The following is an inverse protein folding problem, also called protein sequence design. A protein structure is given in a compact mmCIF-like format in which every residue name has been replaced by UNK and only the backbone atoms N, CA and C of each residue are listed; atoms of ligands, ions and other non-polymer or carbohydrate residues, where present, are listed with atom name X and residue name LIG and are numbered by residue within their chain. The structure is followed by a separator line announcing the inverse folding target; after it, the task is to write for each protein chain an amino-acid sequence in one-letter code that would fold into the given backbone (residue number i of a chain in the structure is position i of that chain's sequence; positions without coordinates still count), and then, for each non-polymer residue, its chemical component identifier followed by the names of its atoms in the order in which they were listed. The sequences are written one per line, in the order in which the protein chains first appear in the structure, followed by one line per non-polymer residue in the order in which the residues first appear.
data_IF_441336103111
#
_entry.id   IF_441336103111
#
_cell.length_a   1.000
_cell.length_b   1.000
_cell.length_c   1.000
_cell.angle_alpha   90.00
_cell.angle_beta   90.00
_cell.angle_gamma   90.00
#
_symmetry.space_group_name_H-M   'P 1'
#
loop_
_entity.id
_entity.type
_entity.pdbx_description
1 polymer ?
#
# COMPACT_ATOMS: atom_id res chain seq x y z
N UNK A 1 2.75 -4.15 -7.63
CA UNK A 1 2.04 -5.54 -7.38
C UNK A 1 0.45 -5.53 -7.28
N UNK A 2 -0.11 -6.06 -8.17
CA UNK A 2 -1.86 -5.60 -8.12
C UNK A 2 -2.61 -7.25 -7.59
N UNK A 3 -3.53 -7.57 -6.89
CA UNK A 3 -3.81 -8.37 -6.07
C UNK A 3 -5.54 -7.85 -5.97
N UNK A 4 -6.00 -8.88 -7.13
CA UNK A 4 -7.38 -8.95 -7.23
C UNK A 4 -8.32 -10.27 -6.37
N UNK A 5 -9.01 -10.14 -6.38
CA UNK A 5 -10.22 -11.84 -6.65
C UNK A 5 -11.38 -11.06 -5.76
N UNK A 6 -12.31 -12.34 -5.36
CA UNK A 6 -13.28 -12.06 -4.57
C UNK A 6 -13.10 -11.46 -2.74
N UNK A 7 -14.47 -10.57 -2.52
CA UNK A 7 -14.74 -10.46 -1.40
C UNK A 7 -14.76 -11.29 -0.14
N UNK A 8 -13.62 -11.41 0.62
CA UNK A 8 -13.14 -12.23 1.52
C UNK A 8 -12.53 -13.57 1.44
N UNK A 9 -11.73 -13.48 -0.30
CA UNK A 9 -10.91 -14.06 -0.77
C UNK A 9 -9.58 -14.47 -0.20
N UNK A 10 -9.18 -13.47 1.19
CA UNK A 10 -7.69 -13.06 1.58
C UNK A 10 -6.48 -12.70 1.05
N UNK A 11 -6.97 -11.28 -0.03
CA UNK A 11 -5.76 -10.19 -0.46
C UNK A 11 -5.78 -9.64 0.87
N UNK A 12 -6.36 -9.19 1.71
CA UNK A 12 -5.77 -8.41 2.50
C UNK A 12 -4.95 -8.99 3.40
N UNK A 13 -5.35 -9.87 3.76
CA UNK A 13 -4.41 -10.77 4.39
C UNK A 13 -3.38 -11.42 4.58
N UNK A 14 -2.85 -11.54 2.88
CA UNK A 14 -1.96 -11.67 2.46
C UNK A 14 -0.87 -10.69 2.51
N UNK A 15 -1.51 -9.34 1.88
CA UNK A 15 -0.85 -8.20 2.02
C UNK A 15 -0.07 -7.62 3.71
N UNK A 16 -0.95 -7.96 4.51
CA UNK A 16 -0.96 -7.99 5.91
C UNK A 16 0.49 -8.82 6.21
N UNK A 17 0.21 -9.82 5.51
CA UNK A 17 1.58 -10.64 6.05
C UNK A 17 2.40 -10.23 5.50
N UNK A 18 2.49 -9.66 4.30
CA UNK A 18 4.11 -9.40 3.44
C UNK A 18 4.28 -7.99 3.85
N UNK A 19 3.31 -7.02 4.30
CA UNK A 19 3.86 -5.75 4.96
C UNK A 19 4.33 -6.42 6.60
N UNK A 20 4.16 -7.16 7.23
CA UNK A 20 4.61 -7.48 8.36
C UNK A 20 6.06 -8.21 8.21
N UNK A 21 6.11 -9.09 7.32
CA UNK A 21 7.29 -9.85 7.04
C UNK A 21 8.35 -8.39 6.58
N UNK A 22 8.17 -7.71 5.60
CA UNK A 22 8.74 -6.45 5.38
C UNK A 22 9.31 -5.67 6.24
N UNK A 23 8.34 -5.40 7.22
CA UNK A 23 8.32 -4.54 8.22
C UNK A 23 9.79 -5.18 9.56
N UNK A 24 9.53 -6.74 9.62
CA UNK A 24 10.67 -7.44 10.30
C UNK A 24 12.03 -6.92 9.67
N UNK A 25 11.81 -7.78 8.80
CA UNK A 25 13.36 -7.69 7.84
C UNK A 25 13.79 -6.17 7.96
N UNK A 26 13.26 -5.02 7.79
CA UNK A 26 13.34 -3.38 7.75
C UNK A 26 14.13 -3.56 9.35
N UNK A 27 12.95 -4.10 10.20
CA UNK A 27 13.62 -3.71 11.89
C UNK A 27 15.10 -4.22 12.59
N UNK A 28 15.17 -5.54 11.89
CA UNK A 28 16.35 -6.18 12.16
C UNK A 28 17.61 -5.76 10.78
N UNK A 29 17.65 -5.31 10.03
CA UNK A 29 18.34 -4.42 9.15
C UNK A 29 18.78 -2.71 9.37
N UNK A 30 17.80 -2.31 10.18
CA UNK A 30 18.41 -1.19 11.00
C UNK A 30 18.62 -1.11 12.26
N UNK A 31 18.43 -2.22 12.96
CA UNK A 31 18.89 -2.21 13.89
C UNK A 31 20.58 -2.45 14.05
N UNK A 32 21.12 -2.14 15.78
CA UNK A 32 22.23 -2.51 15.65
C UNK A 32 22.63 -3.92 17.02
N UNK A 33 21.67 -4.10 17.11
CA UNK A 33 21.84 -5.30 18.22
C UNK A 33 21.19 -6.25 17.51
N UNK A 34 21.30 -7.55 17.66
CA UNK A 34 20.78 -9.00 17.13
C UNK A 34 19.87 -9.27 17.75
N UNK A 35 18.12 -8.73 17.12
CA UNK A 35 16.99 -8.63 17.60
C UNK A 35 16.54 -10.05 17.00
N UNK A 36 17.11 -10.67 16.47
CA UNK A 36 16.30 -12.08 15.54
C UNK A 36 15.87 -12.83 16.73
N UNK A 37 16.36 -12.83 17.78
CA UNK A 37 15.85 -13.57 19.01
C UNK A 37 14.65 -13.26 19.65
N UNK A 38 14.08 -12.08 19.42
CA UNK A 38 12.84 -11.32 19.85
C UNK A 38 11.85 -11.74 18.58
N UNK A 39 11.95 -12.43 17.76
CA UNK A 39 10.90 -13.21 16.81
C UNK A 39 11.27 -14.17 16.84
N UNK A 40 11.69 -15.22 17.29
CA UNK A 40 11.96 -16.87 17.15
C UNK A 40 11.80 -17.34 18.31
N UNK A 41 11.36 -16.80 19.33
CA UNK A 41 11.13 -17.47 20.84
C UNK A 41 9.68 -16.64 21.06
N UNK A 42 9.06 -17.85 22.00
CA UNK A 42 7.72 -17.31 22.85
C UNK A 42 6.35 -17.22 21.87
N UNK A 43 6.58 -17.69 20.64
CA UNK A 43 5.53 -17.42 19.23
C UNK A 43 5.11 -16.01 19.14
N UNK A 44 6.48 -15.24 19.66
CA UNK A 44 6.35 -13.59 18.84
C UNK A 44 6.47 -13.11 18.06
N UNK A 45 7.08 -13.69 16.66
CA UNK A 45 6.45 -13.40 15.55
C UNK A 45 5.13 -13.07 14.91
N UNK A 46 4.66 -14.28 15.43
CA UNK A 46 2.90 -14.71 15.41
C UNK A 46 1.95 -13.75 16.39
N UNK A 47 1.98 -13.27 17.11
CA UNK A 47 1.13 -12.82 18.30
C UNK A 47 1.51 -11.49 17.76
N UNK A 48 3.19 -10.56 17.54
CA UNK A 48 2.93 -9.55 16.42
C UNK A 48 2.50 -9.29 15.79
N UNK A 49 2.41 -9.95 15.11
CA UNK A 49 1.95 -10.19 13.12
C UNK A 49 0.01 -9.47 13.55
N UNK A 50 -0.43 -10.90 14.51
CA UNK A 50 -1.69 -10.78 14.85
C UNK A 50 -2.66 -9.67 15.41
N UNK A 51 -1.82 -8.97 16.54
CA UNK A 51 -1.88 -8.09 17.68
C UNK A 51 -1.89 -6.82 16.24
N UNK A 52 -0.59 -6.54 15.34
CA UNK A 52 -0.41 -5.28 14.76
C UNK A 52 -1.78 -5.30 13.56
N UNK A 53 -1.91 -6.73 12.97
CA UNK A 53 -2.22 -6.25 11.73
C UNK A 53 -4.11 -6.83 12.12
N UNK A 54 -4.52 -7.01 13.29
CA UNK A 54 -6.37 -7.19 13.66
C UNK A 54 -6.36 -8.88 12.95
N UNK A 55 -5.67 -9.64 13.33
CA UNK A 55 -5.98 -11.01 12.71
C UNK A 55 -6.44 -11.80 14.23
N UNK A 56 -7.40 -12.41 13.79
CA UNK A 56 -7.83 -13.61 15.30
C UNK A 56 -6.78 -14.86 15.10
N UNK A 57 -6.83 -15.67 15.94
CA UNK A 57 -6.29 -17.06 15.67
C UNK A 57 -7.19 -18.13 14.89
N UNK A 58 -8.20 -17.97 13.88
CA UNK A 58 -8.64 -18.87 12.99
C UNK A 58 -7.40 -18.37 12.10
N UNK A 59 -7.33 -17.19 11.54
CA UNK A 59 -5.93 -17.02 10.41
C UNK A 59 -4.86 -18.09 10.37
N UNK A 60 -4.68 -18.81 11.90
CA UNK A 60 -3.20 -19.39 12.12
C UNK A 60 -3.70 -20.80 12.85
N UNK A 61 -3.91 -21.99 12.04
CA UNK A 61 -3.85 -23.37 12.76
C UNK A 61 -2.42 -23.80 12.70
N UNK A 62 -2.67 -25.18 13.18
CA UNK A 62 -1.26 -25.72 13.12
C UNK A 62 -0.58 -25.92 12.08
N UNK A 63 -1.43 -26.16 10.66
CA UNK A 63 -1.07 -26.43 9.59
C UNK A 63 -0.68 -25.45 9.05
N UNK A 64 -0.43 -24.33 9.01
CA UNK A 64 -0.22 -22.90 8.74
C UNK A 64 1.37 -23.37 8.29
N UNK A 65 1.90 -22.77 6.80
CA UNK A 65 3.28 -22.66 6.78
C UNK A 65 3.55 -20.97 5.94
N UNK A 66 4.35 -20.47 6.16
CA UNK A 66 4.65 -19.45 5.60
C UNK A 66 6.03 -19.82 5.40
N UNK A 67 6.56 -19.01 4.40
CA UNK A 67 7.91 -18.62 3.52
C UNK A 67 8.13 -17.63 3.31
N UNK A 68 8.60 -16.63 3.71
CA UNK A 68 9.51 -14.69 3.21
C UNK A 68 10.29 -15.16 2.91
N UNK A 69 10.70 -15.28 1.27
CA UNK A 69 11.70 -14.40 1.07
C UNK A 69 11.94 -13.39 0.78
N UNK A 70 12.55 -12.59 1.87
CA UNK A 70 13.17 -11.07 1.38
C UNK A 70 14.02 -10.98 0.62
N UNK A 71 14.62 -9.95 0.76
CA UNK A 71 16.22 -9.44 -0.03
C UNK A 71 17.01 -9.78 0.85
N UNK A 72 17.40 -9.43 2.32
CA UNK A 72 18.19 -9.43 3.24
C UNK A 72 18.33 -10.82 4.08
N UNK A 73 16.86 -11.87 4.31
CA UNK A 73 16.66 -12.11 5.12
C UNK A 73 15.37 -13.78 4.55
N UNK A 74 15.03 -14.58 4.98
CA UNK A 74 14.03 -15.52 5.24
C UNK A 74 13.68 -15.67 6.35
N UNK A 75 12.50 -15.60 6.48
CA UNK A 75 11.10 -16.24 7.58
C UNK A 75 10.64 -17.21 7.48
N UNK A 76 10.86 -18.51 7.92
CA UNK A 76 9.96 -19.79 7.73
C UNK A 76 9.45 -19.56 9.09
N UNK A 77 7.99 -19.79 8.95
CA UNK A 77 6.72 -20.21 10.54
C UNK A 77 6.50 -21.35 10.21
N UNK A 78 6.02 -22.17 10.91
CA UNK A 78 5.14 -23.16 10.99
C UNK A 78 4.37 -23.29 12.10
N UNK A 79 3.24 -23.42 12.11
CA UNK A 79 1.82 -23.34 13.24
C UNK A 79 2.37 -24.50 14.21
N UNK A 80 2.64 -25.70 13.89
CA UNK A 80 3.05 -26.99 14.55
C UNK A 80 4.14 -26.40 15.77
N UNK A 81 5.25 -25.77 14.95
CA UNK A 81 6.28 -25.00 15.69
C UNK A 81 6.08 -23.91 16.97
N UNK A 82 4.91 -23.72 16.07
CA UNK A 82 5.13 -22.13 16.77
C UNK A 82 5.68 -20.79 16.64
N UNK A 83 6.54 -20.86 16.45
CA UNK A 83 8.04 -19.89 16.51
C UNK A 83 8.70 -19.95 14.82
N UNK A 84 8.95 -18.78 14.79
CA UNK A 84 9.59 -18.35 13.15
C UNK A 84 10.83 -18.68 13.36
N UNK A 85 11.44 -18.93 12.29
CA UNK A 85 12.96 -19.40 11.75
C UNK A 85 13.30 -18.30 10.99
N UNK A 86 14.41 -17.33 11.26
CA UNK A 86 14.87 -16.10 10.83
C UNK A 86 15.92 -16.47 10.29
N UNK A 87 16.68 -16.08 8.79
CA UNK A 87 17.89 -16.87 8.26
C UNK A 87 18.35 -15.64 7.52
N UNK A 88 19.95 -15.05 7.79
CA UNK A 88 20.27 -14.11 7.55
C UNK A 88 20.55 -14.51 5.72
N UNK A 89 20.63 -14.09 4.88
CA UNK A 89 21.45 -14.60 3.71
C UNK A 89 22.46 -13.55 3.51
N UNK A 90 23.81 -13.99 2.79
CA UNK A 90 24.97 -13.54 2.49
C UNK A 90 24.94 -12.13 2.40
N UNK A 91 24.48 -11.48 1.62
CA UNK A 91 23.84 -10.28 1.11
C UNK A 91 24.06 -9.14 2.46
N UNK A 92 23.64 -9.73 3.57
CA UNK A 92 22.92 -9.38 4.75
C UNK A 92 23.70 -8.23 5.27
N UNK A 93 25.47 -8.42 5.04
CA UNK A 93 26.51 -7.82 5.69
C UNK A 93 26.42 -6.67 4.91
N UNK A 94 26.35 -6.90 3.54
CA UNK A 94 26.47 -5.53 2.84
C UNK A 94 25.61 -4.51 2.36
N UNK A 95 24.38 -5.09 2.52
CA UNK A 95 23.63 -4.50 2.23
C UNK A 95 22.51 -3.76 3.16
N UNK A 96 23.06 -2.79 4.30
CA UNK A 96 22.22 -2.45 5.32
C UNK A 96 21.06 -0.88 4.43
N UNK A 97 19.94 -1.68 4.41
CA UNK A 97 18.75 -1.10 3.35
C UNK A 97 17.66 -0.45 4.22
N UNK A 98 17.48 1.10 4.14
CA UNK A 98 16.51 1.40 4.93
C UNK A 98 15.39 1.86 4.30
N UNK A 99 14.27 1.04 4.28
CA UNK A 99 12.92 1.57 3.61
C UNK A 99 11.77 2.31 4.71
N UNK A 100 11.23 3.38 4.10
CA UNK A 100 10.05 4.11 4.86
C UNK A 100 8.92 3.20 4.10
N UNK A 101 8.57 2.11 4.96
CA UNK A 101 7.27 1.39 4.57
C UNK A 101 6.32 1.77 5.39
N UNK A 102 4.69 1.77 4.73
CA UNK A 102 3.76 2.30 5.26
C UNK A 102 2.29 1.38 4.95
N UNK A 103 1.82 1.18 5.39
CA UNK A 103 0.38 0.24 5.75
C UNK A 103 -1.02 1.92 5.43
N UNK A 104 -2.32 1.43 4.45
CA UNK A 104 -2.81 2.50 4.23
C UNK A 104 -3.77 1.40 4.21
N UNK A 105 -5.13 1.22 5.44
CA UNK A 105 -5.73 0.46 5.41
C UNK A 105 -7.22 0.98 4.48
N UNK A 106 -7.92 -0.30 4.35
CA UNK A 106 -9.40 0.27 3.93
C UNK A 106 -10.07 1.60 4.55
N UNK A 107 -9.82 1.47 5.82
CA UNK A 107 -10.80 2.37 7.20
C UNK A 107 -10.01 4.12 7.13
N UNK A 108 -8.69 4.09 6.46
CA UNK A 108 -8.50 5.40 6.21
C UNK A 108 -9.40 6.61 6.11
N UNK A 109 -10.23 6.45 5.64
CA UNK A 109 -11.32 7.85 5.84
C UNK A 109 -11.41 7.92 7.19
N UNK A 110 -11.27 7.08 8.34
CA UNK A 110 -11.95 7.52 9.86
C UNK A 110 -10.61 8.77 10.30
N UNK A 111 -9.38 8.85 9.44
CA UNK A 111 -8.76 10.62 9.83
C UNK A 111 -9.43 11.69 9.60
N UNK A 112 -10.56 11.34 8.03
CA UNK A 112 -11.11 12.71 8.19
C UNK A 112 -12.55 12.74 8.67
N UNK A 113 -13.23 11.14 9.06
CA UNK A 113 -14.51 11.27 9.26
C UNK A 113 -14.69 11.19 11.22
N UNK A 114 -13.56 11.02 12.01
CA UNK A 114 -13.52 11.38 13.38
C UNK A 114 -12.62 12.47 13.64
N UNK A 115 -13.55 13.63 14.25
CA UNK A 115 -12.89 14.75 15.08
C UNK A 115 -12.00 14.48 16.05
N UNK A 116 -10.29 14.74 15.53
CA UNK A 116 -10.02 14.66 16.83
C UNK A 116 -9.37 13.15 17.15
N UNK A 117 -9.06 11.94 16.06
CA UNK A 117 -9.17 10.57 15.90
C UNK A 117 -8.15 10.39 16.90
N UNK A 118 -6.85 11.11 16.17
CA UNK A 118 -5.56 11.29 17.71
C UNK A 118 -5.62 11.14 19.11
N UNK A 119 -6.56 11.58 19.30
CA UNK A 119 -7.07 12.35 20.59
C UNK A 119 -8.15 11.15 20.91
N UNK A 120 -8.60 10.40 20.12
CA UNK A 120 -9.76 9.41 20.64
C UNK A 120 -9.37 8.06 20.34
N UNK A 121 -8.75 7.63 19.75
CA UNK A 121 -8.04 6.49 19.69
C UNK A 121 -6.84 6.02 20.21
N UNK A 122 -7.14 5.24 21.66
CA UNK A 122 -5.86 4.70 22.83
C UNK A 122 -4.38 4.68 22.16
N UNK A 123 -3.30 5.09 22.43
CA UNK A 123 -2.44 4.72 22.48
C UNK A 123 -1.90 3.43 22.88
N UNK A 124 -2.49 2.53 23.84
CA UNK A 124 -2.92 1.31 24.04
C UNK A 124 -3.01 -0.01 22.91
N UNK A 125 -3.66 0.52 22.10
CA UNK A 125 -3.89 -0.39 20.87
C UNK A 125 -2.67 -0.23 19.75
N UNK A 126 -1.78 -0.78 20.01
CA UNK A 126 -0.69 -0.67 18.75
C UNK A 126 -0.94 -1.31 17.47
N UNK A 127 -1.91 -0.96 17.11
CA UNK A 127 -2.42 -1.29 15.22
C UNK A 127 -1.84 -0.78 14.20
N UNK A 128 -2.13 -1.08 13.32
CA UNK A 128 -2.14 -0.95 11.66
C UNK A 128 -2.87 1.04 11.57
N UNK A 129 -4.00 0.56 12.28
CA UNK A 129 -4.95 1.71 12.21
C UNK A 129 -4.40 3.04 13.09
N UNK A 130 -3.24 2.74 14.35
CA UNK A 130 -2.65 3.29 15.06
C UNK A 130 -1.50 3.80 14.59
N UNK A 131 -0.67 2.97 13.98
CA UNK A 131 0.29 3.45 12.84
C UNK A 131 -0.20 4.27 11.93
N UNK A 132 -1.06 4.12 10.98
CA UNK A 132 -1.79 4.81 9.83
C UNK A 132 -1.86 6.15 10.60
N UNK A 133 -2.62 6.79 11.97
CA UNK A 133 -2.80 7.76 12.27
C UNK A 133 -1.27 8.58 12.56
N UNK A 134 -0.78 8.08 13.10
CA UNK A 134 0.24 8.60 13.14
C UNK A 134 1.43 9.14 12.31
N UNK A 135 1.46 8.28 11.06
CA UNK A 135 2.46 8.11 9.71
C UNK A 135 1.41 9.17 9.40
N UNK A 136 0.09 9.69 9.38
CA UNK A 136 -0.64 10.43 9.02
C UNK A 136 -0.38 12.00 9.47
N UNK A 137 -0.37 12.15 10.91
CA UNK A 137 0.41 13.59 11.54
C UNK A 137 1.96 14.49 11.18
N UNK A 138 2.51 12.82 10.49
CA UNK A 138 3.72 13.68 10.02
C UNK A 138 3.95 13.98 8.67
N UNK A 139 2.84 12.97 7.51
CA UNK A 139 2.43 13.12 6.62
C UNK A 139 1.78 14.71 6.69
N UNK A 140 1.17 15.15 7.09
CA UNK A 140 0.31 16.34 6.87
C UNK A 140 1.22 17.48 7.09
N UNK A 141 2.26 17.66 7.80
CA UNK A 141 2.99 18.59 8.26
C UNK A 141 3.67 19.42 7.36
N UNK A 142 4.25 19.33 5.63
CA UNK A 142 4.54 19.72 5.07
C UNK A 142 3.69 21.01 4.36
N UNK A 143 2.64 20.28 4.14
CA UNK A 143 1.57 20.97 3.21
C UNK A 143 0.86 22.27 4.25
N UNK A 144 1.11 23.09 4.04
CA UNK A 144 0.27 24.83 4.61
C UNK A 144 -0.36 25.44 3.19
N UNK A 145 -0.83 26.58 3.81
CA UNK A 145 -0.98 27.30 2.79
C UNK A 145 -0.40 27.95 1.90
N UNK A 146 0.91 28.03 1.84
CA UNK A 146 2.08 28.15 1.22
C UNK A 146 2.59 27.19 0.56
N UNK A 147 2.22 26.08 0.54
CA UNK A 147 2.99 24.70 0.07
C UNK A 147 1.72 23.49 0.28
N UNK A 148 0.70 23.77 -0.42
CA UNK A 148 -1.13 23.07 -0.99
C UNK A 148 -0.46 22.10 -1.43
N UNK A 149 -1.15 20.87 -1.31
CA UNK A 149 -1.04 19.61 -2.12
C UNK A 149 -2.08 19.67 -3.16
N UNK A 150 -2.01 19.61 -4.35
CA UNK A 150 -3.30 19.12 -5.21
C UNK A 150 -3.40 17.58 -5.30
N UNK A 151 -4.81 17.45 -5.04
CA UNK A 151 -5.04 16.40 -4.76
C UNK A 151 -5.58 15.45 -6.24
N UNK A 152 -4.26 14.58 -7.15
CA UNK A 152 -4.72 14.21 -8.52
C UNK A 152 -6.28 13.77 -9.22
N UNK A 153 -7.02 13.05 -7.79
CA UNK A 153 -8.24 12.15 -8.01
C UNK A 153 -9.28 13.19 -7.93
N UNK A 154 -9.54 14.83 -7.68
CA UNK A 154 -10.43 15.32 -7.09
C UNK A 154 -11.04 16.28 -7.87
N UNK A 155 -10.55 16.55 -9.42
CA UNK A 155 -10.88 17.61 -10.02
C UNK A 155 -10.55 18.77 -9.76
N UNK A 156 -9.33 19.63 -9.12
CA UNK A 156 -9.57 21.15 -8.59
C UNK A 156 -9.36 21.40 -7.13
N UNK A 157 -9.18 20.30 -6.72
CA UNK A 157 -8.99 20.31 -5.07
C UNK A 157 -7.91 20.06 -4.52
N UNK A 158 -7.33 20.92 -3.73
CA UNK A 158 -5.79 21.10 -2.63
C UNK A 158 -6.20 20.42 -1.16
N UNK A 159 -5.25 20.04 -0.66
CA UNK A 159 -5.25 19.80 0.69
C UNK A 159 -4.11 20.64 1.38
N UNK A 160 -4.86 21.19 2.29
CA UNK A 160 -3.67 22.04 3.63
C UNK A 160 -4.11 21.22 4.82
N UNK A 161 -3.11 21.55 5.66
CA UNK A 161 -3.16 21.51 7.28
C UNK A 161 -3.09 22.86 7.65
N UNK A 162 -4.15 23.37 7.90
CA UNK A 162 -4.12 24.71 8.99
C UNK A 162 -3.86 24.50 10.67
N UNK A 163 -3.00 24.64 11.04
CA UNK A 163 -2.27 24.23 12.44
C UNK A 163 -3.11 23.04 13.01
N UNK A 164 -2.91 21.93 12.57
CA UNK A 164 -3.62 20.34 12.72
C UNK A 164 -4.75 20.28 12.36
N UNK A 165 -5.73 21.47 11.57
CA UNK A 165 -6.88 20.59 11.09
C UNK A 165 -6.83 20.66 9.49
N UNK A 166 -7.16 19.33 8.74
CA UNK A 166 -7.32 19.27 7.48
C UNK A 166 -8.18 19.74 6.57
N UNK A 167 -7.69 20.53 5.77
CA UNK A 167 -8.77 21.20 4.83
C UNK A 167 -8.79 21.30 3.88
N UNK A 168 -9.85 20.78 2.72
CA UNK A 168 -9.81 20.62 1.33
C UNK A 168 -10.19 22.28 1.02
N UNK A 169 -9.20 22.82 -0.08
CA UNK A 169 -9.54 24.46 -0.84
C UNK A 169 -9.54 24.04 -2.33
N UNK A 170 -10.66 24.59 -2.66
CA UNK A 170 -10.85 24.20 -4.09
C UNK A 170 -10.08 25.30 -5.06
N UNK A 171 -10.35 24.99 -6.31
CA UNK A 171 -9.69 26.23 -6.94
C UNK A 171 -10.73 26.82 -7.32
N UNK A 172 -10.52 28.60 -6.96
CA UNK A 172 -11.51 29.84 -6.29
C UNK A 172 -11.37 29.86 -5.04
N UNK A 173 -10.52 29.47 -4.21
CA UNK A 173 -10.59 30.06 -2.71
C UNK A 173 -11.28 29.22 -1.71
N UNK A 174 -12.46 28.37 -2.03
CA UNK A 174 -13.26 27.61 -1.19
C UNK A 174 -13.22 26.75 -0.37
N UNK A 175 -13.02 26.77 1.09
CA UNK A 175 -12.41 25.83 2.20
C UNK A 175 -13.28 24.92 2.99
N UNK A 176 -13.16 23.83 2.94
CA UNK A 176 -14.18 22.87 3.00
C UNK A 176 -13.07 21.84 4.51
N UNK A 177 -13.15 22.15 5.76
CA UNK A 177 -12.80 21.10 6.30
C UNK A 177 -12.62 19.52 5.75
N UNK A 178 -12.38 18.35 6.58
CA UNK A 178 -12.14 17.29 5.41
C UNK A 178 -13.47 16.72 5.93
N UNK A 179 -13.37 16.61 7.70
CA UNK A 179 -14.68 16.13 7.89
C UNK A 179 -16.26 16.34 7.42
N UNK A 180 -16.16 17.89 6.76
CA UNK A 180 -17.79 17.51 6.39
C UNK A 180 -17.69 17.58 4.56
N UNK A 181 -16.54 16.87 3.83
CA UNK A 181 -16.39 16.39 2.92
C UNK A 181 -17.47 14.92 2.60
N UNK A 182 -16.94 14.50 1.17
CA UNK A 182 -17.82 13.43 0.77
C UNK A 182 -16.94 12.50 1.15
N UNK A 183 -17.70 11.11 1.07
CA UNK A 183 -17.16 9.51 1.47
C UNK A 183 -15.45 9.61 0.83
N UNK A 184 -15.51 10.41 -0.74
CA UNK A 184 -14.80 9.99 -1.70
C UNK A 184 -13.77 10.47 -1.46
N UNK A 185 -13.82 12.42 -1.00
CA UNK A 185 -12.79 13.28 -0.32
C UNK A 185 -12.09 12.72 0.69
N UNK A 186 -12.71 12.16 1.63
CA UNK A 186 -12.49 11.55 3.17
C UNK A 186 -11.49 10.31 2.73
N UNK A 187 -11.76 9.24 1.78
CA UNK A 187 -10.95 8.27 1.34
C UNK A 187 -9.71 8.75 0.62
N UNK A 188 -9.92 9.43 -0.57
CA UNK A 188 -8.82 9.60 -1.15
C UNK A 188 -7.35 10.73 -0.66
N UNK A 189 -8.11 11.56 0.25
CA UNK A 189 -6.95 12.63 0.99
C UNK A 189 -5.42 12.23 1.35
N UNK A 190 -6.40 11.16 2.56
CA UNK A 190 -4.85 10.65 3.31
C UNK A 190 -4.46 9.79 2.67
N UNK A 191 -4.88 8.91 1.42
CA UNK A 191 -4.19 8.00 0.42
C UNK A 191 -3.23 8.69 -0.18
N UNK A 192 -3.66 9.79 -1.25
CA UNK A 192 -2.77 10.75 -2.02
C UNK A 192 -1.65 11.24 -1.30
N UNK A 193 -1.78 11.71 0.03
CA UNK A 193 -1.11 13.06 0.38
C UNK A 193 0.02 12.35 0.87
N UNK A 194 -0.34 10.65 1.69
CA UNK A 194 0.88 9.68 2.33
C UNK A 194 1.52 9.27 1.41
N UNK A 195 0.90 9.14 -0.07
CA UNK A 195 1.74 8.21 -1.17
C UNK A 195 2.94 9.02 -1.21
N UNK A 196 2.54 10.49 -1.41
CA UNK A 196 3.53 11.28 -2.04
C UNK A 196 4.51 11.76 -1.36
N UNK A 197 3.90 12.11 -0.24
CA UNK A 197 4.84 12.11 1.28
C UNK A 197 5.77 10.66 1.53
N UNK A 198 5.66 9.60 1.59
CA UNK A 198 5.97 8.20 1.60
C UNK A 198 6.77 8.31 0.76
N UNK A 199 6.76 8.76 -0.52
CA UNK A 199 7.67 8.19 -1.74
C UNK A 199 8.95 9.65 -1.87
N UNK A 200 8.41 10.65 -1.40
CA UNK A 200 9.36 11.84 -1.38
C UNK A 200 9.92 11.43 -0.49
N UNK A 201 10.18 10.72 0.86
CA UNK A 201 11.03 10.51 1.68
C UNK A 201 12.02 9.73 0.89
N UNK A 202 12.19 8.83 0.13
CA UNK A 202 13.26 8.45 -0.64
C UNK A 202 14.74 9.42 -1.20
N UNK A 203 15.69 9.18 -0.38
CA UNK A 203 16.96 9.87 -0.62
C UNK A 203 17.43 11.45 0.21
N UNK A 204 16.37 11.06 1.55
CA UNK A 204 16.16 12.14 2.92
C UNK A 204 16.68 11.18 3.83
N UNK A 205 17.21 12.04 4.63
CA UNK A 205 17.89 11.47 6.37
C UNK A 205 16.26 11.22 7.00
N UNK A 206 16.78 9.71 7.23
CA UNK A 206 15.23 8.96 8.07
C UNK A 206 15.83 10.02 9.40
N UNK A 207 14.81 11.18 9.36
CA UNK A 207 13.80 11.16 10.84
C UNK A 207 12.81 10.15 11.29
N UNK A 208 13.45 9.89 11.87
CA UNK A 208 12.89 7.85 12.22
C UNK A 208 11.28 9.12 13.04
N UNK A 209 10.04 8.34 12.69
CA UNK A 209 9.05 8.95 13.19
C UNK A 209 9.34 8.47 14.63
N UNK A 210 8.35 9.67 15.17
CA UNK A 210 7.95 9.09 16.94
C UNK A 210 8.04 7.55 17.12
N UNK A 211 7.28 7.18 16.01
CA UNK A 211 6.67 5.78 16.54
C UNK A 211 8.05 4.48 16.37
N UNK A 212 8.50 5.35 14.98
CA UNK A 212 10.21 4.04 14.67
C UNK A 212 10.70 4.31 15.75
N UNK A 213 11.14 5.37 16.15
CA UNK A 213 11.95 5.64 17.10
C UNK A 213 11.53 4.92 18.78
N UNK A 214 10.33 4.89 19.18
CA UNK A 214 9.56 4.52 20.43
C UNK A 214 9.62 2.72 20.26
N UNK A 215 9.69 2.25 18.82
CA UNK A 215 9.73 0.80 18.81
C UNK A 215 11.10 0.02 18.69
N UNK A 216 11.98 1.10 18.07
CA UNK A 216 13.18 0.99 17.93
C UNK A 216 14.13 0.88 19.40
N UNK A 217 14.07 2.32 20.30
CA UNK A 217 14.13 2.20 21.88
C UNK A 217 13.71 1.54 22.68
N UNK A 218 12.65 0.45 22.15
CA UNK A 218 12.33 -0.79 23.32
C UNK A 218 13.21 -1.86 23.13
N UNK A 219 13.97 -1.87 22.11
CA UNK A 219 14.76 -2.59 21.52
C UNK A 219 16.00 -2.51 21.71
N UNK A 220 16.44 -0.91 21.83
CA UNK A 220 18.03 -0.72 22.00
C UNK A 220 18.00 -0.19 23.39
N UNK A 221 18.89 -0.64 24.29
CA UNK A 221 19.23 -0.22 25.92
C UNK A 221 20.04 0.95 25.75
N UNK A 222 19.78 1.96 24.95
CA UNK A 222 20.46 3.46 24.65
C UNK A 222 21.38 3.39 24.17
N UNK A 223 21.59 2.77 23.05
CA UNK A 223 22.42 2.85 21.92
C UNK A 223 22.15 3.74 21.07
N UNK A 224 23.07 4.90 20.32
CA UNK A 224 22.69 6.15 19.58
C UNK A 224 22.54 5.37 17.90
N UNK A 225 21.24 5.67 17.37
CA UNK A 225 21.16 5.44 15.75
C UNK A 225 22.15 6.29 15.44
N UNK A 226 22.89 5.66 14.21
CA UNK A 226 23.34 6.27 12.95
C UNK A 226 21.77 6.59 11.84
N UNK A 227 21.87 8.06 12.29
CA UNK A 227 20.88 8.63 11.10
C UNK A 227 20.51 7.80 9.26
N UNK A 228 20.49 6.60 9.03
CA UNK A 228 20.30 6.30 7.79
C UNK A 228 19.33 7.05 7.21
N UNK A 229 19.88 6.90 5.60
CA UNK A 229 18.89 7.67 4.92
C UNK A 229 18.12 6.71 4.07
N UNK A 230 16.70 7.20 3.56
CA UNK A 230 15.91 6.18 3.38
C UNK A 230 16.54 5.70 2.03
N UNK A 231 15.85 4.51 1.65
CA UNK A 231 16.90 4.15 0.13
C UNK A 231 15.77 3.76 -0.40
N UNK A 232 14.04 2.83 -0.31
CA UNK A 232 12.94 2.99 -0.59
C UNK A 232 12.31 3.11 0.11
N UNK A 233 10.84 3.61 -1.06
CA UNK A 233 9.33 3.16 -0.31
C UNK A 233 8.55 2.51 -0.66
N UNK A 234 8.11 1.90 0.66
CA UNK A 234 6.85 0.54 0.33
C UNK A 234 5.67 0.89 0.98
N UNK A 235 4.68 1.10 0.06
CA UNK A 235 3.77 1.35 0.28
C UNK A 235 2.56 -0.37 -0.02
N UNK A 236 1.49 -0.07 1.16
CA UNK A 236 0.72 -1.32 0.73
C UNK A 236 -0.44 -0.70 1.10
N UNK A 237 -1.30 -0.78 -0.29
CA UNK A 237 -2.93 0.19 0.01
C UNK A 237 -3.70 -0.78 -0.07
N UNK A 238 -4.79 -1.03 0.93
CA UNK A 238 -6.00 -1.64 0.20
C UNK A 238 -6.82 -0.79 0.23
N UNK A 239 -7.54 -1.28 -1.02
CA UNK A 239 -8.53 -0.71 -1.87
C UNK A 239 -8.64 0.52 -2.77
N UNK A 240 -7.93 1.11 -3.24
CA UNK A 240 -7.79 1.84 -3.82
C UNK A 240 -8.40 3.23 -4.43
N UNK A 241 -9.73 2.52 -4.72
CA UNK A 241 -11.01 2.69 -5.29
C UNK A 241 -12.22 3.10 -4.42
N UNK A 242 -12.07 3.18 -2.93
CA UNK A 242 -12.91 3.13 -2.19
C UNK A 242 -13.83 4.14 -2.19
N UNK A 243 -15.14 3.87 -2.38
CA UNK A 243 -15.61 5.18 -2.62
C UNK A 243 -15.62 6.56 -3.96
N UNK A 244 -14.74 5.90 -4.74
CA UNK A 244 -14.52 6.46 -6.00
C UNK A 244 -15.06 6.33 -6.94
N UNK A 245 -15.59 7.61 -8.14
CA UNK A 245 -16.14 7.32 -8.95
C UNK A 245 -15.00 7.22 -10.09
N UNK A 246 -15.63 5.99 -11.76
CA UNK A 246 -14.43 5.58 -12.08
C UNK A 246 -13.60 6.41 -12.92
N UNK A 247 -14.22 7.68 -13.06
CA UNK A 247 -12.91 8.71 -13.50
C UNK A 247 -11.97 9.24 -12.49
N UNK A 248 -12.40 9.39 -11.23
CA UNK A 248 -11.16 9.31 -10.08
C UNK A 248 -10.35 8.32 -9.75
N UNK A 249 -11.00 6.92 -10.03
CA UNK A 249 -10.15 5.68 -9.99
C UNK A 249 -9.01 5.47 -10.78
N UNK A 250 -9.06 6.07 -11.72
CA UNK A 250 -7.90 5.89 -12.72
C UNK A 250 -7.14 6.99 -12.28
N UNK A 251 -7.31 8.44 -11.82
CA UNK A 251 -6.86 9.36 -11.50
C UNK A 251 -6.00 9.17 -10.56
N UNK A 252 -6.25 8.45 -9.46
CA UNK A 252 -5.72 7.38 -7.95
C UNK A 252 -4.59 6.92 -8.77
N UNK A 253 -5.10 5.60 -9.30
CA UNK A 253 -4.12 4.97 -10.23
C UNK A 253 -2.65 5.59 -10.67
N UNK A 254 -2.61 6.73 -11.81
CA UNK A 254 -1.70 7.52 -12.15
C UNK A 254 -1.38 8.54 -11.25
N UNK A 255 -1.79 9.10 -10.20
CA UNK A 255 -0.99 9.20 -8.82
C UNK A 255 -0.14 8.35 -8.32
N UNK A 256 -0.71 7.53 -8.18
CA UNK A 256 0.25 6.30 -7.18
C UNK A 256 0.98 5.92 -8.28
N UNK A 257 0.86 5.68 -9.83
CA UNK A 257 2.31 5.07 -10.46
C UNK A 257 3.45 6.42 -10.75
N UNK A 258 2.75 7.88 -10.52
CA UNK A 258 3.77 8.82 -10.57
C UNK A 258 4.68 9.32 -8.97
N UNK A 259 3.75 8.41 -8.08
CA UNK A 259 3.84 8.90 -6.87
C UNK A 259 5.75 7.22 -7.02
N UNK A 260 5.51 6.72 -7.60
CA UNK A 260 6.26 5.10 -7.28
C UNK A 260 7.68 5.79 -7.81
N UNK A 261 7.15 6.18 -8.97
CA UNK A 261 7.82 6.40 -10.36
C UNK A 261 9.18 7.32 -9.54
N UNK A 262 8.71 8.29 -8.63
CA UNK A 262 9.25 9.49 -8.57
C UNK A 262 10.61 8.54 -7.13
N UNK A 263 10.26 7.71 -6.83
CA UNK A 263 10.92 7.17 -5.58
C UNK A 263 11.85 6.27 -6.31
N UNK A 264 11.52 5.55 -7.57
CA UNK A 264 12.58 4.81 -8.11
C UNK A 264 13.27 5.53 -8.80
N UNK A 265 13.16 6.82 -9.08
CA UNK A 265 14.27 7.81 -9.68
C UNK A 265 15.19 8.03 -8.53
N UNK A 266 14.91 8.29 -7.44
CA UNK A 266 15.94 8.90 -6.27
C UNK A 266 16.16 7.46 -5.91
N UNK A 267 16.12 6.82 -5.81
CA UNK A 267 16.22 5.31 -4.90
C UNK A 267 16.44 4.33 -5.38
N UNK A 268 16.75 3.08 -4.36
CA UNK A 268 16.75 1.55 -5.20
C UNK A 268 15.94 1.24 -6.32
N UNK A 269 15.35 0.05 -6.77
CA UNK A 269 14.46 -0.28 -7.13
C UNK A 269 13.73 -1.31 -6.57
N UNK A 270 14.13 -1.34 -5.22
CA UNK A 270 13.00 -1.58 -3.93
C UNK A 270 11.83 -1.24 -3.43
N UNK A 271 11.84 0.14 -3.90
CA UNK A 271 10.68 0.60 -3.93
C UNK A 271 9.63 0.12 -4.75
N UNK A 272 8.00 0.09 -4.04
CA UNK A 272 7.55 -0.62 -4.41
C UNK A 272 6.06 -0.03 -4.03
N UNK A 273 4.66 -0.35 -4.88
CA UNK A 273 3.64 -0.17 -4.17
C UNK A 273 2.51 -1.61 -4.42
N UNK A 274 2.05 -1.91 -3.27
CA UNK A 274 1.24 -3.25 -3.13
C UNK A 274 -0.51 -2.82 -3.30
N UNK A 275 -1.18 -2.74 -4.32
CA UNK A 275 -2.70 -2.27 -4.01
C UNK A 275 -3.85 -3.93 -3.79
N UNK A 276 -4.23 -3.93 -2.98
CA UNK A 276 -5.30 -4.84 -3.24
C UNK A 276 -6.95 -4.12 -3.92
N UNK A 277 -7.34 -4.95 -4.47
CA UNK A 277 -8.75 -3.79 -5.36
C UNK A 277 -9.95 -5.47 -5.90
N UNK A 278 -10.86 -4.59 -6.05
CA UNK A 278 -12.20 -5.36 -6.59
C UNK A 278 -12.50 -4.83 -7.71
N UNK A 279 -11.79 -3.48 -8.13
CA UNK A 279 -12.33 -2.80 -9.72
C UNK A 279 -11.48 -3.16 -10.97
N UNK A 280 -12.45 -3.23 -11.73
CA UNK A 280 -11.98 -3.53 -12.82
C UNK A 280 -11.54 -2.64 -13.64
N UNK A 281 -11.79 -1.55 -13.31
CA UNK A 281 -11.40 0.04 -13.94
C UNK A 281 -9.93 0.24 -13.76
N UNK A 282 -9.55 -0.42 -12.07
CA UNK A 282 -8.57 0.15 -11.63
C UNK A 282 -7.49 -0.61 -12.79
N UNK A 283 -7.73 -2.22 -13.08
CA UNK A 283 -7.19 -3.10 -13.59
C UNK A 283 -6.89 -2.64 -15.19
N UNK A 284 -8.00 -2.22 -16.01
CA UNK A 284 -7.88 -1.56 -17.09
C UNK A 284 -7.06 -0.21 -17.04
N UNK A 285 -7.04 0.66 -16.30
CA UNK A 285 -5.84 1.54 -16.29
C UNK A 285 -4.52 1.20 -16.13
N UNK A 286 -4.51 0.26 -15.27
CA UNK A 286 -3.07 -0.46 -15.30
C UNK A 286 -2.48 -1.22 -16.62
N UNK A 287 -3.48 -1.79 -17.08
CA UNK A 287 -3.44 -2.45 -18.36
C UNK A 287 -3.12 -1.18 -19.55
N UNK A 288 -3.31 -0.36 -19.37
CA UNK A 288 -3.45 0.87 -20.17
C UNK A 288 -1.79 1.76 -19.96
N UNK A 289 -1.42 1.54 -18.78
CA UNK A 289 -0.22 1.97 -18.39
C UNK A 289 0.85 1.16 -18.59
N UNK A 290 0.75 -0.48 -18.72
CA UNK A 290 1.38 -1.37 -19.56
C UNK A 290 1.75 -1.14 -21.30
N UNK A 291 0.58 -1.06 -21.58
CA UNK A 291 0.93 -0.82 -22.90
C UNK A 291 1.49 0.62 -23.18
N UNK A 292 1.38 1.70 -22.75
CA UNK A 292 2.21 2.91 -22.81
C UNK A 292 3.62 2.87 -22.39
N UNK A 293 3.50 1.45 -21.71
CA UNK A 293 5.60 1.46 -21.24
C UNK A 293 5.79 0.66 -21.81
N UNK A 294 5.09 -0.52 -22.81
CA UNK A 294 5.85 -1.31 -23.94
C UNK A 294 5.99 -0.34 -25.37
N UNK A 295 5.39 0.39 -25.08
CA UNK A 295 5.51 1.24 -26.63
C UNK A 295 6.71 1.90 -26.35
N UNK A 296 7.24 3.15 -25.17
CA UNK A 296 7.57 3.68 -24.68
C UNK A 296 9.60 2.79 -24.89
N UNK A 297 8.97 1.83 -24.50
CA UNK A 297 10.34 0.83 -24.53
C UNK A 297 11.16 0.09 -25.72
N UNK A 298 9.40 0.32 -26.55
CA UNK A 298 10.05 0.33 -28.05
C UNK A 298 10.79 1.92 -29.04
N UNK A 299 10.51 2.48 -27.76
CA UNK A 299 11.14 4.08 -28.67
C UNK A 299 10.17 4.49 -30.09
N UNK A 300 8.98 3.91 -29.77
CA UNK A 300 7.49 4.75 -30.60
C UNK A 300 7.47 5.80 -29.30
N UNK A 301 6.77 6.58 -30.41
CA UNK A 301 6.36 8.29 -29.81
C UNK A 301 4.39 7.77 -29.38
N UNK A 302 4.60 8.45 -28.03
CA UNK A 302 3.10 8.30 -27.73
C UNK A 302 2.65 9.32 -27.05
N UNK A 303 1.29 9.78 -26.98
CA UNK A 303 0.61 10.65 -26.06
C UNK A 303 -0.76 10.56 -25.59
N UNK A 304 -0.62 9.46 -25.37
CA UNK A 304 -1.80 8.61 -24.32
C UNK A 304 -1.60 8.60 -23.20
N UNK A 305 -0.22 8.78 -22.66
CA UNK A 305 -0.20 8.64 -20.95
C UNK A 305 0.89 9.69 -21.04
N UNK A 306 0.81 10.29 -19.96
CA UNK A 306 2.00 11.19 -19.43
C UNK A 306 2.88 10.66 -19.10
N UNK A 307 4.30 10.99 -19.45
CA UNK A 307 5.20 10.32 -18.71
C UNK A 307 5.83 9.85 -17.41
N UNK A 308 5.37 10.59 -16.48
CA UNK A 308 5.66 10.66 -15.40
C UNK A 308 4.79 9.39 -14.64
N UNK A 309 3.58 8.75 -15.70
CA UNK A 309 3.15 7.99 -15.11
C UNK A 309 3.06 6.14 -15.66
N UNK A 310 4.48 6.59 -16.38
CA UNK A 310 4.98 4.99 -16.85
C UNK A 310 6.10 4.97 -16.07
N UNK A 311 6.15 3.42 -15.54
CA UNK A 311 7.24 2.81 -15.09
C UNK A 311 7.21 1.52 -15.82
N UNK A 312 8.92 1.04 -15.94
CA UNK A 312 9.21 -0.16 -16.89
C UNK A 312 7.61 -1.58 -16.63
N UNK A 313 7.68 -1.87 -17.82
CA UNK A 313 6.43 -2.99 -17.97
C UNK A 313 6.73 -3.78 -16.78
N UNK A 314 8.37 -4.24 -17.20
CA UNK A 314 8.21 -5.66 -16.05
C UNK A 314 8.52 -5.43 -14.35
N UNK A 315 8.62 -3.96 -14.29
CA UNK A 315 8.36 -3.56 -12.86
C UNK A 315 6.86 -3.60 -12.47
N UNK A 316 5.90 -4.56 -13.13
CA UNK A 316 4.56 -4.66 -12.34
C UNK A 316 3.92 -6.28 -12.58
N UNK A 317 3.21 -6.39 -11.98
CA UNK A 317 2.80 -7.82 -11.39
C UNK A 317 1.56 -7.93 -10.97
N UNK A 318 0.61 -8.70 -11.61
CA UNK A 318 -0.71 -8.95 -10.97
C UNK A 318 -1.12 -10.35 -10.42
N UNK A 319 -1.78 -10.43 -9.45
CA UNK A 319 -2.31 -11.45 -9.21
C UNK A 319 -3.68 -11.81 -8.44
N UNK A 320 -4.53 -13.34 -8.89
CA UNK A 320 -5.88 -13.05 -8.57
C UNK A 320 -5.74 -14.31 -7.56
N UNK A 321 -6.76 -14.29 -6.48
CA UNK A 321 -6.89 -14.89 -5.26
C UNK A 321 -8.46 -15.46 -5.61
N UNK A 322 -8.75 -16.62 -5.85
CA UNK A 322 -9.91 -17.29 -6.10
C UNK A 322 -10.37 -18.08 -4.95
N UNK A 323 -11.68 -18.37 -5.10
CA UNK A 323 -12.75 -18.77 -3.76
C UNK A 323 -12.01 -19.38 -2.92
N UNK A 324 -10.82 -20.33 -3.18
CA UNK A 324 -10.14 -21.17 -2.31
C UNK A 324 -8.92 -20.81 -1.64
N UNK A 325 -8.84 -19.46 -2.01
CA UNK A 325 -7.77 -18.54 -1.76
C UNK A 325 -6.21 -18.99 -1.97
N UNK A 326 -6.49 -19.38 -3.55
CA UNK A 326 -5.49 -19.97 -4.23
C UNK A 326 -5.07 -19.03 -5.15
N UNK A 327 -3.22 -18.17 -5.36
CA UNK A 327 -2.80 -17.74 -5.75
C UNK A 327 -2.53 -17.77 -7.65
N UNK A 328 -3.04 -17.11 -8.45
CA UNK A 328 -3.02 -17.23 -10.11
C UNK A 328 -2.35 -16.12 -10.49
N UNK A 329 -0.87 -16.47 -11.18
CA UNK A 329 -0.33 -15.02 -12.00
C UNK A 329 -1.21 -14.59 -12.84
N UNK A 330 -1.75 -13.46 -13.47
CA UNK A 330 -2.95 -12.91 -14.21
C UNK A 330 -2.12 -12.15 -15.44
N UNK A 331 -0.79 -12.16 -15.13
CA UNK A 331 -0.02 -11.18 -16.31
C UNK A 331 0.20 -12.43 -17.16
N UNK A 332 -0.46 -12.07 -18.57
CA UNK A 332 -0.37 -12.43 -19.65
C UNK A 332 1.41 -12.91 -20.15
N UNK A 333 1.46 -14.16 -20.71
CA UNK A 333 3.34 -14.12 -20.79
C UNK A 333 3.24 -13.51 -22.58
N UNK A 334 2.28 -13.83 -23.50
CA UNK A 334 2.88 -12.75 -24.80
C UNK A 334 2.55 -11.31 -24.88
N UNK A 335 1.25 -11.13 -24.32
CA UNK A 335 1.00 -9.50 -24.32
C UNK A 335 1.27 -9.03 -23.01
N UNK A 336 2.12 -8.39 -21.84
CA UNK A 336 2.15 -8.09 -20.95
C UNK A 336 1.00 -6.99 -20.56
N UNK A 337 -0.23 -7.94 -20.34
CA UNK A 337 -1.49 -7.07 -19.70
C UNK A 337 -1.81 -8.21 -18.69
N UNK A 338 -2.81 -7.47 -17.80
CA UNK A 338 -3.38 -8.21 -16.68
C UNK A 338 -4.44 -9.06 -17.51
N UNK A 339 -4.75 -9.89 -17.47
CA UNK A 339 -6.18 -10.87 -17.45
C UNK A 339 -7.14 -10.61 -16.61
N UNK A 340 -8.21 -9.89 -17.07
CA UNK A 340 -9.54 -9.77 -16.53
C UNK A 340 -10.68 -10.55 -16.22
N UNK A 341 -10.76 -11.65 -17.11
CA UNK A 341 -11.56 -12.60 -17.31
C UNK A 341 -12.37 -12.85 -16.40
N UNK A 342 -11.76 -12.84 -14.95
CA UNK A 342 -12.31 -13.26 -13.54
C UNK A 342 -13.16 -12.61 -12.55
N UNK A 343 -13.14 -11.23 -13.31
CA UNK A 343 -14.08 -10.04 -12.59
C UNK A 343 -15.42 -9.46 -13.11
N UNK A 344 -15.58 -9.66 -14.08
CA UNK A 344 -16.29 -9.28 -15.45
C UNK A 344 -17.90 -10.40 -15.50
N UNK A 345 -17.79 -11.46 -14.45
CA UNK A 345 -18.42 -12.29 -14.59
C UNK A 345 -20.34 -11.94 -14.90
N UNK A 346 -20.30 -10.95 -14.22
CA UNK A 346 -21.60 -10.22 -13.82
C UNK A 346 -21.80 -9.22 -15.28
N UNK A 347 -21.00 -8.57 -16.08
CA UNK A 347 -21.35 -8.08 -17.32
C UNK A 347 -21.66 -8.95 -18.32
N UNK A 348 -21.03 -10.57 -18.33
CA UNK A 348 -21.36 -12.02 -19.32
C UNK A 348 -23.17 -12.18 -19.04
N UNK A 349 -23.49 -12.05 -17.07
CA UNK A 349 -24.45 -12.30 -16.95
C UNK A 349 -25.39 -11.69 -17.40
N UNK A 350 -25.03 -10.40 -17.28
CA UNK A 350 -25.89 -8.83 -18.09
C UNK A 350 -26.30 -9.27 -19.22
N UNK A 351 -25.45 -9.67 -19.97
CA UNK A 351 -25.93 -9.54 -21.92
C UNK A 351 -25.99 -10.90 -22.03
N UNK A 352 -26.33 -11.71 -21.35
CA UNK A 352 -27.09 -13.55 -21.45
C UNK A 352 -28.66 -12.70 -20.66
N UNK A 353 -28.50 -12.48 -19.79
CA UNK A 353 -30.04 -11.70 -19.58
C UNK A 353 -30.49 -11.31 -19.99
N UNK A 354 -30.00 -9.77 -20.43
CA UNK A 354 -30.78 -9.20 -21.30
C UNK A 354 -31.05 -9.68 -23.06
N UNK A 355 -30.12 -10.48 -23.59
CA UNK A 355 -30.35 -11.34 -24.78
C UNK A 355 -31.29 -12.13 -24.79
N UNK A 356 -31.72 -12.97 -23.52
CA UNK A 356 -33.06 -13.87 -22.83
C UNK A 356 -33.95 -13.01 -22.66
N UNK A 357 -34.04 -11.76 -22.07
CA UNK A 357 -35.35 -11.55 -22.00
C UNK A 357 -35.59 -10.59 -23.30
N UNK A 358 -34.66 -10.17 -24.37
CA UNK A 358 -35.03 -9.48 -25.66
C UNK A 358 -36.00 -10.51 -26.48
N UNK A 359 -35.38 -11.93 -26.76
CA UNK A 359 -35.82 -13.28 -27.16
C UNK A 359 -37.56 -13.15 -26.68
N UNK A 360 -37.71 -12.76 -25.57
CA UNK A 360 -39.03 -12.88 -24.84
C UNK A 360 -39.72 -11.87 -25.23
N UNK A 361 -38.95 -10.64 -25.29
CA UNK A 361 -39.88 -9.62 -25.67
C UNK A 361 -40.51 -9.19 -26.82
N UNK A 362 -39.54 -9.88 -27.76
CA UNK A 362 -39.77 -9.56 -29.31
C UNK A 362 -40.19 -10.77 -30.04
N UNK A 363 -40.76 -11.72 -29.46
CA UNK A 363 -40.90 -13.30 -29.60
C UNK A 363 -42.23 -12.76 -30.03
#
# INVERSE_FOLDING_TARGET
MVIIGRQSAGKSTFMKVLCFCRWVEKKIMVSTDDIVNQYTHYNRFIKELKQFHRLNDEYFSKDTELLYDGDNLTIEYRGENGNAKITRKNSFAENRFNTKLCYIPAERNLISAIQNVDKTYKATERDVLFNFIYEWDEAKGPYTNEHPFRLAATGGFSYVNKSGADVLVREGGTETPAFYASSGMQSVMPMDVMANYITERVGKNASLSMHERNEINKTDNGHSYKRLEYQSAQLFIEEPEQNLYPESQKLVVMSLVRSLKKALEKGSEQSMIVVTTHSPYVMSVVNVLLAAAIVEEKNLPQSVVCKDCIISSKSISGYYIDEKGIFQNIMDNEIPMLSGNDLDGVSDWVDDSISKLNEILFA
#
